data_IF_516557207364
#
_entry.id   IF_516557207364
#
_cell.length_a   1.000
_cell.length_b   1.000
_cell.length_c   1.000
_cell.angle_alpha   90.00
_cell.angle_beta   90.00
_cell.angle_gamma   90.00
#
_symmetry.space_group_name_H-M   'P 1'
#
loop_
_entity.id
_entity.type
_entity.pdbx_description
1 polymer ?
#
# COMPACT_ATOMS: atom_id res chain seq x y z
N UNK A 1 -0.32 55.17 -15.42
CA UNK A 1 -0.06 54.36 -15.45
C UNK A 1 -1.12 53.34 -15.53
N UNK A 2 -0.89 51.94 -16.35
CA UNK A 2 -2.21 51.18 -16.55
C UNK A 2 -1.33 49.85 -15.19
N UNK A 3 -2.24 49.97 -14.09
CA UNK A 3 -2.14 48.88 -13.25
C UNK A 3 -2.14 47.54 -13.85
N UNK A 4 -1.04 46.90 -14.02
CA UNK A 4 -1.19 45.20 -14.30
C UNK A 4 -2.10 44.83 -13.52
N UNK A 5 -3.57 44.37 -13.77
CA UNK A 5 -4.38 43.44 -12.92
C UNK A 5 -4.17 42.49 -12.85
N UNK A 6 -3.00 42.03 -12.87
CA UNK A 6 -2.23 40.52 -12.93
C UNK A 6 -3.28 39.52 -12.17
N UNK A 7 -3.89 40.05 -10.62
CA UNK A 7 -4.77 39.34 -10.39
C UNK A 7 -6.15 38.98 -10.92
N UNK A 8 -6.68 39.49 -11.44
CA UNK A 8 -8.04 39.64 -12.26
C UNK A 8 -7.61 38.69 -13.80
N UNK A 9 -6.25 39.40 -14.25
CA UNK A 9 -6.08 38.27 -15.50
C UNK A 9 -5.48 37.30 -15.18
N UNK A 10 -5.05 36.62 -13.99
CA UNK A 10 -5.24 34.68 -13.63
C UNK A 10 -6.33 34.45 -12.94
N UNK A 11 -7.67 35.28 -12.70
CA UNK A 11 -8.78 34.98 -12.71
C UNK A 11 -9.20 34.39 -14.12
N UNK A 12 -9.30 34.91 -15.06
CA UNK A 12 -9.62 34.70 -16.00
C UNK A 12 -9.10 33.09 -17.07
N UNK A 13 -8.05 33.12 -16.69
CA UNK A 13 -7.52 31.18 -16.44
C UNK A 13 -8.23 30.43 -16.86
N UNK A 14 -8.03 29.44 -17.60
CA UNK A 14 -9.27 28.37 -17.34
C UNK A 14 -9.41 27.40 -16.04
N UNK A 15 -10.58 27.14 -15.39
CA UNK A 15 -10.97 27.61 -14.21
C UNK A 15 -10.46 26.17 -14.05
N UNK A 16 -9.55 25.46 -13.41
CA UNK A 16 -9.09 23.67 -13.46
C UNK A 16 -10.17 23.26 -11.29
N UNK A 17 -11.38 22.76 -12.39
CA UNK A 17 -12.70 22.09 -11.78
C UNK A 17 -11.94 20.85 -11.49
N UNK A 18 -12.05 20.15 -9.96
CA UNK A 18 -11.77 18.95 -9.39
C UNK A 18 -11.74 18.47 -7.92
N UNK A 19 -11.20 17.26 -8.41
CA UNK A 19 -10.93 17.19 -6.52
C UNK A 19 -10.07 18.18 -5.87
N UNK A 20 -11.16 18.57 -4.48
CA UNK A 20 -9.85 19.39 -3.81
C UNK A 20 -8.54 18.76 -3.48
N UNK A 21 -7.58 19.71 -3.25
CA UNK A 21 -6.15 18.74 -3.39
C UNK A 21 -5.54 17.83 -4.28
N UNK A 22 -6.17 17.77 -5.47
CA UNK A 22 -5.79 17.22 -6.49
C UNK A 22 -4.44 17.75 -7.43
N UNK A 23 -3.80 17.02 -7.72
CA UNK A 23 -2.44 17.15 -8.24
C UNK A 23 -3.08 17.75 -9.74
N UNK A 24 -2.39 18.71 -10.20
CA UNK A 24 -2.61 19.06 -11.61
C UNK A 24 -1.74 18.90 -12.73
N UNK A 25 -2.07 18.24 -13.63
CA UNK A 25 -1.08 17.88 -15.02
C UNK A 25 -1.85 18.65 -15.93
N UNK A 26 -0.31 18.75 -17.00
CA UNK A 26 -1.01 19.44 -17.87
C UNK A 26 -1.65 18.35 -19.24
N UNK A 27 -2.55 19.10 -19.66
CA UNK A 27 -3.42 18.15 -20.76
C UNK A 27 -2.77 18.83 -22.01
N UNK A 28 -1.89 18.47 -22.81
CA UNK A 28 -1.66 19.10 -24.12
C UNK A 28 -2.82 19.11 -24.91
N UNK A 29 -3.41 18.20 -25.58
CA UNK A 29 -4.50 18.12 -26.29
C UNK A 29 -5.44 19.55 -26.12
N UNK A 30 -5.73 19.51 -24.69
CA UNK A 30 -7.00 20.57 -24.43
C UNK A 30 -6.13 21.77 -24.09
N UNK A 31 -4.88 22.12 -23.82
CA UNK A 31 -4.06 23.09 -23.49
C UNK A 31 -4.56 23.67 -22.29
N UNK A 32 -4.91 22.72 -21.40
CA UNK A 32 -4.89 23.29 -19.85
C UNK A 32 -4.34 22.71 -18.82
N UNK A 33 -4.81 22.89 -17.95
CA UNK A 33 -4.21 21.88 -16.33
C UNK A 33 -5.65 20.96 -15.92
N UNK A 34 -5.52 19.60 -16.00
CA UNK A 34 -6.77 18.88 -15.48
C UNK A 34 -6.21 18.17 -13.61
N UNK A 35 -6.75 18.45 -13.26
CA UNK A 35 -7.07 17.75 -11.33
C UNK A 35 -6.91 16.31 -11.40
N UNK A 36 -6.03 15.73 -11.15
CA UNK A 36 -5.86 14.22 -10.88
C UNK A 36 -6.94 13.63 -9.47
N UNK A 37 -8.06 13.40 -10.09
CA UNK A 37 -8.91 12.62 -8.74
C UNK A 37 -8.07 11.48 -7.78
N UNK A 38 -7.36 10.97 -8.59
CA UNK A 38 -6.67 10.04 -7.91
C UNK A 38 -5.25 10.24 -7.34
N UNK A 39 -4.85 11.35 -6.94
CA UNK A 39 -3.91 11.70 -6.47
C UNK A 39 -3.54 13.03 -6.01
N UNK A 40 -4.15 12.78 -4.09
CA UNK A 40 -3.97 13.85 -3.98
C UNK A 40 -2.86 14.37 -3.05
N UNK A 41 -2.90 15.57 -2.47
CA UNK A 41 -2.46 15.96 -1.27
C UNK A 41 -2.53 16.89 -0.20
N UNK A 42 -3.03 16.45 1.07
CA UNK A 42 -3.82 17.28 1.95
C UNK A 42 -2.98 18.42 2.90
N UNK A 43 -1.63 18.21 2.28
CA UNK A 43 -0.66 19.18 3.57
C UNK A 43 0.46 18.07 4.08
N UNK A 44 0.02 17.09 4.81
CA UNK A 44 0.38 16.12 5.24
C UNK A 44 0.92 14.82 4.62
N UNK A 45 -0.23 14.52 3.83
CA UNK A 45 -0.48 13.26 3.41
C UNK A 45 -0.82 13.15 1.71
N UNK A 46 0.27 12.25 1.37
CA UNK A 46 0.08 11.65 -0.57
C UNK A 46 -1.01 10.64 -0.38
N UNK A 47 -2.20 10.70 -1.23
CA UNK A 47 -3.43 9.49 -1.38
C UNK A 47 -3.23 9.31 -2.82
N UNK A 48 -2.90 8.41 -3.24
CA UNK A 48 -2.55 7.69 -4.43
C UNK A 48 -3.59 6.63 -4.20
N UNK A 49 -4.77 7.00 -4.91
CA UNK A 49 -6.04 5.81 -5.76
C UNK A 49 -5.10 4.99 -7.09
N UNK A 50 -4.55 4.27 -6.74
CA UNK A 50 -3.69 3.54 -7.88
C UNK A 50 -2.39 2.66 -7.58
N UNK A 51 -1.92 1.98 -8.54
CA UNK A 51 -0.85 1.39 -8.13
C UNK A 51 0.53 2.80 -8.46
N UNK A 52 1.68 2.65 -7.39
CA UNK A 52 2.80 3.48 -7.52
C UNK A 52 3.78 2.58 -8.11
N UNK A 53 4.50 2.79 -9.55
CA UNK A 53 5.51 2.36 -9.97
C UNK A 53 6.67 2.83 -9.92
N UNK A 54 8.35 2.55 -9.12
CA UNK A 54 9.61 3.53 -9.18
C UNK A 54 10.06 2.58 -9.73
N UNK A 55 11.28 2.87 -10.86
CA UNK A 55 12.48 2.89 -11.86
C UNK A 55 13.48 2.80 -10.22
N UNK A 56 13.76 3.65 -9.51
CA UNK A 56 14.55 3.53 -8.32
C UNK A 56 13.86 3.42 -7.09
N UNK A 57 14.63 3.26 -5.92
CA UNK A 57 14.79 2.79 -4.66
C UNK A 57 13.57 3.48 -3.86
N UNK A 58 12.41 3.14 -3.22
CA UNK A 58 11.48 3.69 -2.52
C UNK A 58 12.12 3.82 -0.85
N UNK A 59 12.47 4.42 -0.05
CA UNK A 59 12.81 4.26 1.13
C UNK A 59 11.77 4.92 1.86
N UNK A 60 10.81 4.42 3.01
CA UNK A 60 9.53 4.32 3.32
C UNK A 60 10.07 3.65 5.30
N UNK A 61 9.70 4.64 6.21
CA UNK A 61 10.00 4.17 7.68
C UNK A 61 8.63 4.17 7.68
N UNK A 62 8.07 2.99 8.60
CA UNK A 62 6.92 2.50 9.89
C UNK A 62 6.84 2.60 10.89
N UNK A 63 6.19 3.71 11.51
CA UNK A 63 6.01 3.99 13.16
C UNK A 63 6.62 2.64 14.08
N UNK A 64 7.05 2.35 14.59
CA UNK A 64 7.09 0.92 15.10
C UNK A 64 7.70 1.35 16.85
N UNK A 65 7.55 3.06 17.05
CA UNK A 65 8.08 3.09 18.57
C UNK A 65 6.95 2.80 19.72
N UNK A 66 7.57 2.21 21.00
CA UNK A 66 6.94 1.43 21.62
C UNK A 66 5.48 2.40 22.56
N UNK A 67 6.53 3.13 22.50
CA UNK A 67 5.54 4.30 23.20
C UNK A 67 4.10 4.98 22.64
N UNK A 68 4.13 4.27 21.04
CA UNK A 68 2.73 4.51 20.38
C UNK A 68 1.90 3.39 20.27
N UNK A 69 2.37 2.25 20.94
CA UNK A 69 1.67 0.91 21.08
C UNK A 69 0.79 0.43 22.42
N UNK A 70 -0.18 0.47 22.62
CA UNK A 70 -0.94 -0.19 23.84
C UNK A 70 -1.12 -1.35 23.58
N UNK A 71 -1.08 -2.55 25.18
CA UNK A 71 -1.76 -3.75 25.01
C UNK A 71 -0.59 -4.56 24.31
N UNK A 72 0.65 -4.48 24.60
CA UNK A 72 1.26 -5.42 23.57
C UNK A 72 1.88 -6.21 24.35
N UNK A 73 1.49 -7.44 23.62
CA UNK A 73 1.40 -9.22 23.89
C UNK A 73 2.44 -9.57 22.68
N UNK A 74 2.97 -10.69 23.38
CA UNK A 74 3.78 -11.50 22.15
C UNK A 74 2.54 -12.70 21.54
N UNK A 75 3.33 -12.82 19.68
CA UNK A 75 2.22 -13.95 19.56
C UNK A 75 2.53 -15.05 19.74
N UNK A 76 1.71 -16.32 19.91
CA UNK A 76 1.68 -17.40 19.82
C UNK A 76 0.91 -18.00 18.92
N UNK A 77 1.47 -19.62 18.95
CA UNK A 77 0.63 -20.74 18.22
C UNK A 77 1.07 -20.24 17.04
N UNK A 78 2.36 -19.13 16.34
CA UNK A 78 2.66 -18.93 14.86
C UNK A 78 3.14 -19.98 14.04
N UNK A 79 3.86 -21.04 14.87
CA UNK A 79 4.55 -22.01 14.05
C UNK A 79 3.50 -23.13 13.42
N UNK A 80 2.39 -23.35 14.38
CA UNK A 80 1.04 -24.09 13.45
C UNK A 80 0.34 -23.42 12.72
N UNK A 81 0.55 -21.86 12.94
CA UNK A 81 -1.04 -21.45 12.09
C UNK A 81 0.02 -20.86 10.67
N UNK A 82 1.16 -20.88 10.34
CA UNK A 82 1.76 -20.56 9.42
C UNK A 82 1.60 -22.18 8.54
N UNK A 83 1.71 -22.91 8.87
CA UNK A 83 1.15 -24.51 8.40
C UNK A 83 0.16 -24.14 7.15
N UNK A 84 -0.87 -23.32 7.95
CA UNK A 84 -1.94 -23.55 6.77
C UNK A 84 -2.12 -22.07 5.62
N UNK A 85 -0.58 -21.82 5.52
CA UNK A 85 -0.39 -20.66 4.76
C UNK A 85 0.94 -20.98 3.66
N UNK A 86 0.29 -21.40 2.16
CA UNK A 86 1.69 -21.79 1.34
C UNK A 86 2.11 -20.58 0.65
N UNK A 87 3.74 -20.74 0.81
CA UNK A 87 4.22 -20.03 -0.35
C UNK A 87 3.95 -20.80 -1.84
N UNK A 88 3.47 -19.95 -2.92
CA UNK A 88 3.26 -20.61 -4.35
C UNK A 88 3.71 -19.68 -5.22
N UNK A 89 3.98 -20.04 -6.02
CA UNK A 89 4.40 -19.54 -7.75
C UNK A 89 2.88 -19.70 -8.42
N UNK A 90 2.58 -18.93 -9.44
CA UNK A 90 1.77 -18.78 -10.06
C UNK A 90 1.88 -17.90 -11.29
N UNK A 91 0.77 -17.92 -12.24
CA UNK A 91 0.67 -16.95 -13.64
C UNK A 91 -0.49 -15.74 -13.24
N UNK A 92 -0.10 -14.55 -13.66
CA UNK A 92 -1.53 -13.14 -13.35
C UNK A 92 -2.31 -13.58 -14.55
N UNK A 93 -3.63 -13.79 -14.12
CA UNK A 93 -4.67 -14.03 -15.15
C UNK A 93 -5.35 -12.49 -15.39
N UNK A 94 -5.86 -12.42 -16.39
CA UNK A 94 -6.36 -11.46 -17.27
C UNK A 94 -7.61 -10.70 -16.74
N UNK A 95 -8.27 -10.42 -15.07
CA UNK A 95 -9.11 -10.28 -14.71
C UNK A 95 -8.76 -8.87 -13.82
N UNK A 96 -7.16 -8.78 -14.20
CA UNK A 96 -6.13 -7.86 -13.36
C UNK A 96 -5.22 -7.28 -15.11
N UNK A 97 -4.97 -6.11 -15.25
CA UNK A 97 -4.00 -5.22 -15.74
C UNK A 97 -2.73 -5.10 -15.63
N UNK A 98 -2.44 -4.86 -14.80
CA UNK A 98 -1.44 -4.14 -13.79
C UNK A 98 0.08 -5.59 -14.04
N UNK A 99 -0.57 -6.56 -13.75
CA UNK A 99 0.73 -7.82 -13.74
C UNK A 99 0.39 -8.57 -14.65
N UNK A 100 1.81 -9.30 -15.23
CA UNK A 100 1.59 -10.10 -16.37
C UNK A 100 3.01 -11.17 -15.83
N UNK A 101 2.69 -12.44 -16.43
CA UNK A 101 3.44 -13.69 -16.73
C UNK A 101 3.51 -14.09 -15.38
N UNK A 102 4.62 -15.16 -15.15
CA UNK A 102 5.10 -15.92 -13.86
C UNK A 102 5.26 -14.78 -12.57
N UNK A 103 5.23 -15.31 -11.09
CA UNK A 103 5.38 -14.81 -10.20
C UNK A 103 5.27 -15.80 -8.40
N UNK A 104 5.65 -15.30 -7.88
CA UNK A 104 5.41 -15.79 -6.53
C UNK A 104 4.96 -15.29 -5.35
N UNK A 105 4.34 -15.67 -4.54
CA UNK A 105 3.94 -14.76 -3.18
C UNK A 105 3.48 -15.97 -2.70
N UNK A 106 2.19 -15.46 -1.81
CA UNK A 106 1.07 -16.08 -0.97
C UNK A 106 -0.36 -15.87 -1.29
N UNK A 107 -1.15 -17.11 -0.98
CA UNK A 107 -3.01 -16.28 -1.11
C UNK A 107 -3.32 -15.36 -0.17
N UNK A 108 -3.63 -14.47 -0.18
CA UNK A 108 -4.27 -13.21 0.79
C UNK A 108 -5.55 -14.08 1.96
N UNK A 109 -6.25 -15.06 1.24
CA UNK A 109 -7.70 -15.66 1.48
C UNK A 109 -6.86 -17.23 3.11
N UNK A 110 -5.66 -17.31 2.15
CA UNK A 110 -5.27 -18.26 3.69
C UNK A 110 -4.54 -17.56 4.60
N UNK A 111 -3.83 -15.88 4.60
CA UNK A 111 -3.11 -15.29 5.41
C UNK A 111 -4.72 -14.87 6.43
N UNK A 112 -6.02 -14.70 5.76
CA UNK A 112 -6.86 -13.91 6.59
C UNK A 112 -7.52 -14.93 7.53
N UNK A 113 -7.35 -16.21 7.31
CA UNK A 113 -8.25 -17.17 7.87
C UNK A 113 -7.13 -17.28 9.47
N UNK A 114 -6.34 -17.24 9.53
CA UNK A 114 -5.06 -17.24 10.68
C UNK A 114 -4.68 -15.73 11.38
N UNK A 115 -4.36 -15.23 10.07
CA UNK A 115 -3.83 -13.69 10.55
C UNK A 115 -4.93 -12.22 9.72
N UNK A 116 -6.30 -12.22 10.57
CA UNK A 116 -7.16 -11.14 9.41
C UNK A 116 -6.38 -9.92 9.20
N UNK A 117 -6.03 -9.34 10.40
CA UNK A 117 -5.07 -8.20 10.55
C UNK A 117 -3.81 -7.96 9.27
N UNK A 118 -3.22 -8.97 8.65
CA UNK A 118 -2.43 -8.62 7.75
C UNK A 118 -3.22 -9.02 6.16
N UNK A 119 -4.74 -8.91 6.25
CA UNK A 119 -5.25 -8.85 4.93
C UNK A 119 -5.93 -7.57 5.20
N UNK A 120 -6.42 -6.94 3.64
CA UNK A 120 -6.88 -5.97 3.49
C UNK A 120 -7.79 -5.77 2.09
N UNK A 121 -9.05 -5.77 2.34
CA UNK A 121 -10.16 -5.64 0.93
C UNK A 121 -9.60 -4.54 0.15
N UNK A 122 -9.89 -4.47 -0.98
CA UNK A 122 -9.47 -3.13 -1.82
C UNK A 122 -10.85 -2.51 -2.12
N UNK A 123 -10.92 -1.51 -2.65
CA UNK A 123 -12.33 -1.13 -3.63
C UNK A 123 -12.99 -1.69 -4.71
N UNK A 124 -12.21 -2.65 -5.16
CA UNK A 124 -12.21 -3.11 -6.11
C UNK A 124 -12.93 -5.15 -5.98
N UNK A 125 -12.87 -5.03 -4.58
CA UNK A 125 -13.33 -6.57 -4.13
C UNK A 125 -12.22 -7.39 -4.04
N UNK A 126 -11.03 -7.48 -4.25
CA UNK A 126 -9.70 -7.97 -3.94
C UNK A 126 -9.69 -7.60 -2.99
N UNK A 127 -8.53 -8.55 -2.89
CA UNK A 127 -7.87 -8.73 -1.07
C UNK A 127 -6.15 -8.79 -1.48
N UNK A 128 -5.50 -7.62 -0.77
CA UNK A 128 -4.28 -7.80 -0.79
C UNK A 128 -3.66 -7.65 0.39
N UNK A 129 -2.43 -7.69 0.89
CA UNK A 129 -1.45 -8.65 2.03
C UNK A 129 -0.86 -7.48 2.67
N UNK A 130 -0.52 -7.16 3.26
CA UNK A 130 0.14 -6.44 3.90
C UNK A 130 1.67 -6.68 4.52
N UNK A 131 2.56 -6.79 3.55
CA UNK A 131 3.79 -8.17 3.29
C UNK A 131 4.44 -7.45 4.35
N UNK A 132 4.69 -6.35 4.31
CA UNK A 132 5.90 -5.73 5.72
C UNK A 132 5.68 -6.56 6.97
N UNK A 133 4.08 -6.53 7.13
CA UNK A 133 3.67 -6.89 8.76
C UNK A 133 3.93 -8.61 8.70
N UNK A 134 4.20 -9.36 7.66
CA UNK A 134 4.49 -10.86 7.77
C UNK A 134 6.03 -11.08 8.54
N UNK A 135 6.68 -9.84 8.46
CA UNK A 135 8.18 -10.34 9.30
C UNK A 135 7.83 -10.37 10.73
N UNK A 136 6.59 -9.85 11.19
CA UNK A 136 6.63 -10.30 12.80
C UNK A 136 6.10 -11.42 13.09
N UNK A 137 5.57 -12.07 12.25
CA UNK A 137 4.94 -13.31 12.06
C UNK A 137 5.98 -14.40 12.09
N UNK A 138 7.10 -13.93 11.34
CA UNK A 138 8.19 -14.95 10.53
C UNK A 138 9.15 -14.60 11.97
N UNK A 139 9.41 -13.74 12.09
CA UNK A 139 10.30 -13.74 13.28
C UNK A 139 9.75 -14.35 15.11
N UNK A 140 8.52 -14.51 15.23
CA UNK A 140 7.94 -15.45 16.25
C UNK A 140 8.13 -16.77 15.84
N UNK A 141 7.68 -16.90 14.44
CA UNK A 141 7.49 -18.37 14.27
C UNK A 141 9.10 -19.08 14.02
N UNK A 142 9.99 -18.54 13.20
CA UNK A 142 11.27 -18.93 13.96
C UNK A 142 11.80 -18.68 15.20
N UNK A 143 11.44 -18.24 16.33
CA UNK A 143 11.53 -18.49 17.66
C UNK A 143 10.57 -20.11 18.45
N UNK A 144 9.88 -19.32 17.86
CA UNK A 144 8.54 -21.17 18.35
C UNK A 144 9.80 -22.38 17.61
N UNK A 145 10.25 -22.54 16.21
CA UNK A 145 10.48 -23.32 15.55
C UNK A 145 12.17 -23.68 16.53
N UNK A 146 12.67 -22.74 17.29
CA UNK A 146 13.93 -22.72 17.84
C UNK A 146 13.49 -23.52 19.18
N UNK A 147 12.75 -23.09 19.99
CA UNK A 147 12.63 -23.97 21.39
C UNK A 147 11.84 -25.23 21.14
N UNK A 148 11.28 -25.39 19.84
CA UNK A 148 10.71 -27.05 19.33
C UNK A 148 12.19 -28.05 19.12
N UNK A 149 13.29 -27.69 18.56
CA UNK A 149 14.88 -27.86 18.26
C UNK A 149 15.29 -27.85 18.98
N UNK A 150 15.22 -27.23 20.36
CA UNK A 150 16.19 -27.48 21.82
C UNK A 150 15.44 -28.68 22.53
N UNK A 151 14.56 -28.69 22.66
CA UNK A 151 13.62 -29.53 23.53
C UNK A 151 13.81 -30.81 22.71
N UNK A 152 14.43 -30.90 21.35
CA UNK A 152 15.01 -32.10 20.85
C UNK A 152 15.72 -33.10 21.37
N UNK A 153 17.08 -31.72 21.73
CA UNK A 153 18.03 -31.92 22.22
C UNK A 153 18.45 -32.26 23.31
#
# INVERSE_FOLDING_TARGET
GASCNIGTQGAVGPTVSGTDNGLITWNDTQKYGDIESGLTYNGSTLAVAGAITATGDITAFYSSDERLKDNITTLTDVLDKIQDIRGVEFDWNNKQTLYKGHDLGVIAQEIEKVFPELVATRDTGYKAVKYEKLVAVLIQAVKELNEKVEKLS
#
